data_IF_204062865573
#
_entry.id   IF_204062865573
#
_cell.length_a   1.000
_cell.length_b   1.000
_cell.length_c   1.000
_cell.angle_alpha   90.00
_cell.angle_beta   90.00
_cell.angle_gamma   90.00
#
_symmetry.space_group_name_H-M   'P 1'
#
loop_
_entity.id
_entity.type
_entity.pdbx_description
1 polymer ?
#
# COMPACT_ATOMS: atom_id res chain seq x y z
N UNK A 1 7.90 9.56 -16.28
CA UNK A 1 6.51 10.63 -15.31
C UNK A 1 5.35 9.64 -15.55
N UNK A 2 4.92 9.70 -14.31
CA UNK A 2 3.50 9.17 -14.59
C UNK A 2 2.79 10.64 -15.08
N UNK A 3 1.29 10.54 -15.86
CA UNK A 3 0.77 11.23 -16.83
C UNK A 3 0.02 11.64 -16.06
N UNK A 4 -0.15 12.91 -16.22
CA UNK A 4 -0.72 14.38 -15.62
C UNK A 4 -2.13 13.79 -15.74
N UNK A 5 -3.36 14.45 -15.23
CA UNK A 5 -4.82 14.41 -14.95
C UNK A 5 -5.15 14.71 -16.35
N UNK A 6 -4.41 15.31 -17.04
CA UNK A 6 -4.92 15.95 -18.39
C UNK A 6 -4.82 14.89 -19.56
N UNK A 7 -4.21 13.72 -19.38
CA UNK A 7 -4.41 12.49 -20.05
C UNK A 7 -5.15 11.65 -20.24
N UNK A 8 -6.25 11.87 -18.99
CA UNK A 8 -7.27 11.05 -18.88
C UNK A 8 -8.41 11.69 -19.20
N UNK A 9 -8.49 11.59 -20.86
CA UNK A 9 -9.54 12.00 -22.04
C UNK A 9 -10.88 12.46 -21.14
N UNK A 10 -11.31 13.43 -21.77
CA UNK A 10 -12.92 13.94 -21.88
C UNK A 10 -14.02 12.89 -21.92
N UNK A 11 -14.85 12.93 -19.99
CA UNK A 11 -15.92 12.23 -20.19
C UNK A 11 -15.99 11.78 -18.72
N UNK A 12 -16.33 13.07 -17.92
CA UNK A 12 -16.95 12.78 -16.96
C UNK A 12 -16.62 13.88 -16.31
N UNK A 13 -17.39 14.94 -15.87
CA UNK A 13 -17.90 15.85 -14.74
C UNK A 13 -17.53 15.02 -13.67
N UNK A 14 -16.34 14.85 -12.72
CA UNK A 14 -16.05 14.92 -11.29
C UNK A 14 -16.41 16.22 -10.91
N UNK A 15 -17.50 16.36 -9.99
CA UNK A 15 -17.80 17.43 -9.49
C UNK A 15 -16.68 17.65 -8.58
N UNK A 16 -16.38 19.29 -8.49
CA UNK A 16 -15.64 19.87 -7.48
C UNK A 16 -15.79 19.57 -5.97
N UNK A 17 -16.64 18.82 -5.18
CA UNK A 17 -17.46 18.52 -4.24
C UNK A 17 -16.56 17.75 -3.47
N UNK A 18 -15.91 16.67 -4.50
CA UNK A 18 -15.31 15.11 -4.32
C UNK A 18 -13.90 15.36 -4.07
N UNK A 19 -12.96 16.06 -4.31
CA UNK A 19 -11.67 16.11 -3.82
C UNK A 19 -11.42 17.07 -2.66
N UNK A 20 -10.88 17.06 -1.60
CA UNK A 20 -10.39 18.02 -0.70
C UNK A 20 -8.85 17.80 -0.60
N UNK A 21 -8.81 17.24 -1.63
CA UNK A 21 -6.88 18.18 -2.26
C UNK A 21 -6.13 16.75 -1.94
N UNK A 22 -5.17 16.63 -3.02
CA UNK A 22 -4.07 15.55 -3.59
C UNK A 22 -2.67 15.95 -2.21
N UNK A 23 -2.62 14.90 -1.70
CA UNK A 23 -1.12 15.14 -0.89
C UNK A 23 -0.41 14.05 -1.45
N UNK A 24 0.98 14.46 -2.01
CA UNK A 24 1.92 13.84 -2.37
C UNK A 24 2.76 13.76 -1.53
N UNK A 25 3.39 12.36 -0.93
CA UNK A 25 4.65 12.35 -0.17
C UNK A 25 5.76 11.86 -1.03
N UNK A 26 6.65 13.19 -0.88
CA UNK A 26 7.77 12.94 -1.37
C UNK A 26 9.05 12.53 -0.42
N UNK A 27 9.60 11.15 -0.42
CA UNK A 27 10.59 10.89 0.41
C UNK A 27 12.00 10.98 -0.33
N UNK A 28 12.62 11.74 -0.03
CA UNK A 28 13.61 13.12 -0.78
C UNK A 28 15.30 12.10 -0.38
N UNK A 29 15.01 11.95 1.11
CA UNK A 29 16.54 11.45 1.70
C UNK A 29 16.06 10.25 2.73
N UNK A 30 16.58 9.09 2.74
CA UNK A 30 16.31 7.98 3.74
C UNK A 30 17.77 7.59 4.46
N UNK A 31 18.11 7.57 5.81
CA UNK A 31 19.47 7.71 6.10
C UNK A 31 19.48 5.58 6.58
N UNK A 32 20.33 5.25 5.58
CA UNK A 32 20.53 3.95 5.06
C UNK A 32 20.77 3.50 6.56
N UNK A 33 21.27 3.75 7.45
CA UNK A 33 21.62 3.14 9.02
C UNK A 33 20.14 2.81 9.64
N UNK A 34 19.57 3.90 9.07
CA UNK A 34 17.58 3.77 10.11
C UNK A 34 16.86 2.95 8.72
N UNK A 35 17.12 2.44 7.71
CA UNK A 35 16.31 1.56 6.72
C UNK A 35 17.27 0.34 5.86
N UNK A 36 18.11 -0.07 6.87
CA UNK A 36 18.53 -1.41 6.70
C UNK A 36 17.66 -2.27 6.78
N UNK A 37 17.12 -2.55 5.55
CA UNK A 37 15.55 -3.38 5.55
C UNK A 37 15.38 -4.33 7.07
N UNK A 38 14.71 -3.52 7.67
CA UNK A 38 14.41 -4.03 9.55
C UNK A 38 13.05 -5.01 9.67
N UNK A 39 12.73 -5.13 8.00
CA UNK A 39 12.42 -6.38 7.95
C UNK A 39 12.74 -7.51 7.26
N UNK A 40 13.99 -6.99 6.68
CA UNK A 40 15.17 -8.19 6.20
C UNK A 40 16.31 -8.32 7.61
N UNK A 41 16.48 -7.42 8.64
CA UNK A 41 17.05 -7.00 9.46
C UNK A 41 16.71 -7.02 11.13
N UNK A 42 16.65 -8.40 11.62
CA UNK A 42 16.36 -7.93 13.02
C UNK A 42 15.34 -9.08 13.69
N UNK A 43 15.08 -9.33 15.03
CA UNK A 43 13.87 -10.86 15.37
C UNK A 43 12.89 -10.87 14.96
N UNK A 44 12.84 -10.03 13.80
CA UNK A 44 11.75 -10.14 13.58
C UNK A 44 11.31 -10.96 11.66
N UNK A 45 12.81 -10.86 11.55
CA UNK A 45 13.07 -11.55 10.08
C UNK A 45 12.58 -12.70 9.66
N UNK A 46 13.24 -13.74 10.92
CA UNK A 46 13.11 -15.17 10.53
C UNK A 46 11.44 -15.59 10.66
N UNK A 47 10.74 -14.72 11.05
CA UNK A 47 9.72 -14.98 10.85
C UNK A 47 8.88 -14.00 9.57
N UNK A 48 9.50 -13.67 8.61
CA UNK A 48 9.06 -12.64 7.07
C UNK A 48 9.29 -13.24 6.04
N UNK A 49 7.82 -14.06 5.25
CA UNK A 49 8.24 -14.57 3.96
C UNK A 49 8.13 -13.27 2.98
N UNK A 50 8.91 -13.58 1.82
CA UNK A 50 8.68 -13.02 1.18
C UNK A 50 9.48 -13.78 -0.50
N UNK A 51 9.02 -13.68 -1.47
CA UNK A 51 9.42 -13.95 -2.65
C UNK A 51 10.61 -13.32 -2.65
N UNK A 52 11.86 -14.30 -3.62
CA UNK A 52 12.99 -13.43 -3.87
C UNK A 52 13.00 -11.99 -4.49
N UNK A 53 12.23 -11.70 -5.38
CA UNK A 53 11.71 -10.84 -6.42
C UNK A 53 11.26 -9.75 -5.98
N UNK A 54 10.72 -9.87 -4.62
CA UNK A 54 10.07 -8.98 -3.50
C UNK A 54 11.11 -8.15 -2.51
N UNK A 55 12.22 -8.77 -2.73
CA UNK A 55 13.43 -7.69 -1.74
C UNK A 55 13.88 -6.61 -2.36
N UNK A 56 13.47 -6.22 -3.45
CA UNK A 56 13.52 -4.89 -4.01
C UNK A 56 12.54 -4.10 -4.07
N UNK A 57 11.41 -4.73 -3.81
CA UNK A 57 10.21 -3.88 -4.09
C UNK A 57 9.96 -3.82 -2.67
N UNK A 58 10.09 -4.36 -1.67
CA UNK A 58 9.31 -4.30 -0.24
C UNK A 58 9.72 -3.08 0.15
N UNK A 59 8.62 -2.34 0.70
CA UNK A 59 8.81 -0.94 1.39
C UNK A 59 9.36 -0.87 2.38
N UNK A 60 10.82 -0.38 2.51
CA UNK A 60 11.22 -0.57 4.01
C UNK A 60 10.99 -0.12 5.28
N UNK A 61 10.78 -0.50 6.46
CA UNK A 61 9.95 -0.61 7.96
C UNK A 61 9.75 0.74 7.96
N UNK A 62 10.90 1.66 8.36
CA UNK A 62 10.60 3.32 8.84
C UNK A 62 10.41 4.03 7.60
N UNK A 63 10.24 3.68 6.16
CA UNK A 63 9.61 4.60 5.39
C UNK A 63 8.07 4.43 5.27
N UNK A 64 7.90 2.91 5.84
CA UNK A 64 6.15 2.79 5.54
C UNK A 64 5.83 3.07 7.23
N UNK A 65 6.72 3.32 7.90
CA UNK A 65 6.24 4.21 9.49
C UNK A 65 6.14 5.70 8.98
N UNK A 66 6.42 6.32 8.28
CA UNK A 66 6.85 7.21 8.09
C UNK A 66 5.29 7.72 7.31
N UNK A 67 5.02 7.19 6.15
CA UNK A 67 4.15 7.08 5.44
C UNK A 67 2.61 6.97 6.19
N UNK A 68 2.52 6.18 7.02
CA UNK A 68 1.19 5.72 7.97
C UNK A 68 1.25 6.71 9.20
N UNK A 69 2.43 7.54 9.26
CA UNK A 69 2.24 8.60 10.05
C UNK A 69 1.86 9.65 9.62
N UNK A 70 2.22 10.01 8.42
CA UNK A 70 1.94 10.94 7.68
C UNK A 70 0.06 10.76 7.33
N UNK A 71 0.02 9.66 7.28
CA UNK A 71 -1.66 9.23 6.65
C UNK A 71 -2.28 9.85 7.96
N UNK A 72 -1.98 9.18 8.85
CA UNK A 72 -2.61 9.17 10.55
C UNK A 72 -2.70 10.71 10.71
N UNK A 73 -1.33 11.94 10.81
CA UNK A 73 -1.61 13.08 10.86
C UNK A 73 -2.65 13.82 10.12
N UNK A 74 -2.63 13.65 8.44
CA UNK A 74 -3.22 14.44 8.04
C UNK A 74 -5.46 13.82 7.83
N UNK A 75 -5.27 12.41 8.16
CA UNK A 75 -6.48 11.98 7.97
C UNK A 75 -7.32 11.00 9.37
N UNK A 76 -6.31 11.15 10.18
CA UNK A 76 -7.29 10.52 11.36
C UNK A 76 -7.55 8.62 11.32
N UNK A 77 -8.03 8.62 12.09
CA UNK A 77 -8.62 6.86 11.73
C UNK A 77 -8.97 6.31 10.54
N UNK A 78 -9.67 5.69 9.41
CA UNK A 78 -9.85 5.67 8.73
C UNK A 78 -9.88 3.94 8.04
N UNK A 79 -10.09 3.94 7.26
CA UNK A 79 -10.04 2.76 5.72
C UNK A 79 -9.29 2.93 5.21
N UNK A 80 -8.11 2.28 4.79
CA UNK A 80 -6.64 2.70 3.41
C UNK A 80 -7.09 1.41 2.68
N UNK A 81 -6.67 1.87 1.33
CA UNK A 81 -6.44 1.07 0.12
C UNK A 81 -5.02 0.76 0.15
N UNK A 82 -3.89 -0.50 0.11
CA UNK A 82 -3.44 -0.67 -0.13
C UNK A 82 -3.48 -1.75 -1.57
N UNK A 83 -3.13 -0.60 -2.74
CA UNK A 83 -3.23 -0.91 -3.88
C UNK A 83 -2.96 -1.91 -5.17
N UNK A 84 -1.44 -2.09 -4.26
CA UNK A 84 -0.21 -3.15 -4.83
C UNK A 84 0.68 -3.42 -3.28
N UNK A 85 -0.12 -4.40 -3.03
CA UNK A 85 0.49 -4.56 -0.72
C UNK A 85 2.18 -5.52 -1.13
N UNK A 86 2.51 -6.12 -2.33
CA UNK A 86 3.15 -6.86 -2.04
C UNK A 86 3.30 -8.09 -1.38
N UNK A 87 4.47 -8.26 -0.46
CA UNK A 87 4.68 -8.79 0.69
C UNK A 87 4.05 -8.11 2.47
N UNK A 88 3.63 -6.72 1.98
CA UNK A 88 2.75 -6.58 2.77
C UNK A 88 3.58 -5.10 3.94
N UNK A 89 4.48 -4.63 2.64
CA UNK A 89 5.70 -4.33 4.09
C UNK A 89 4.97 -2.60 4.47
N UNK A 90 4.25 -2.05 3.51
CA UNK A 90 2.92 -1.10 3.86
C UNK A 90 1.80 -1.46 4.95
N UNK A 91 1.34 -2.19 4.22
CA UNK A 91 0.38 -2.87 4.66
C UNK A 91 0.67 -3.34 6.21
N UNK A 92 1.66 -3.79 6.58
CA UNK A 92 1.70 -4.14 8.09
C UNK A 92 1.68 -2.78 9.13
N UNK A 93 2.50 -1.67 8.09
CA UNK A 93 2.53 -0.52 9.17
C UNK A 93 1.32 0.10 9.80
N UNK A 94 0.37 0.12 8.74
CA UNK A 94 -0.91 0.58 8.46
C UNK A 94 -1.51 0.20 9.55
N UNK A 95 -1.71 -1.25 9.70
CA UNK A 95 -2.44 -2.22 10.59
C UNK A 95 -1.71 -1.79 11.82
N UNK A 96 -0.47 -2.06 11.83
CA UNK A 96 0.40 -1.61 13.25
C UNK A 96 -0.18 -0.78 13.93
N UNK A 97 -0.24 0.37 13.12
CA UNK A 97 -1.48 1.72 13.34
C UNK A 97 -2.87 1.91 13.83
N UNK A 98 -3.20 0.89 14.06
CA UNK A 98 -4.82 0.77 14.18
C UNK A 98 -5.72 1.13 13.12
N UNK A 99 -5.09 1.48 11.83
CA UNK A 99 -6.50 1.47 10.43
C UNK A 99 -6.49 0.45 9.99
N UNK A 100 -7.43 0.34 9.68
CA UNK A 100 -8.38 -0.81 8.67
C UNK A 100 -8.00 -1.01 7.58
N UNK A 101 -7.62 -2.03 6.49
CA UNK A 101 -6.63 -2.21 5.46
C UNK A 101 -7.36 -3.07 4.52
N UNK A 102 -7.18 -2.08 3.65
CA UNK A 102 -7.99 -3.40 2.06
C UNK A 102 -6.72 -3.36 0.86
N UNK A 103 -6.22 -4.68 1.09
CA UNK A 103 -5.57 -5.13 0.01
C UNK A 103 -5.82 -5.51 -1.13
N UNK A 104 -4.88 -5.12 -1.77
CA UNK A 104 -4.59 -6.00 -3.40
C UNK A 104 -3.55 -6.62 -3.83
N UNK A 105 -3.19 -7.32 -4.23
CA UNK A 105 -1.86 -7.90 -5.12
C UNK A 105 -2.45 -9.09 -6.19
N UNK A 106 -2.02 -9.12 -7.60
CA UNK A 106 -1.79 -10.11 -8.50
C UNK A 106 -1.24 -11.11 -8.23
N UNK A 107 -0.47 -11.48 -7.21
CA UNK A 107 0.35 -12.73 -6.87
C UNK A 107 -0.24 -13.22 -5.96
N UNK A 108 -0.80 -14.44 -5.75
CA UNK A 108 -1.51 -15.50 -4.84
C UNK A 108 -0.34 -15.49 -3.44
N UNK A 109 0.69 -15.33 -4.25
CA UNK A 109 1.99 -15.80 -2.94
C UNK A 109 2.18 -14.67 -2.52
N UNK A 110 1.95 -13.16 -2.54
CA UNK A 110 2.04 -12.20 -2.08
C UNK A 110 1.22 -11.98 -1.43
N UNK A 111 -0.07 -12.42 -1.36
CA UNK A 111 -1.17 -12.10 -0.86
C UNK A 111 -0.95 -13.33 0.47
N UNK A 112 -0.60 -14.21 0.36
CA UNK A 112 0.12 -14.91 1.25
C UNK A 112 0.86 -14.84 2.26
N UNK A 113 1.85 -13.94 1.89
CA UNK A 113 3.11 -13.26 2.58
C UNK A 113 2.34 -12.24 3.19
N UNK A 114 1.37 -11.15 2.72
CA UNK A 114 0.85 -9.98 3.44
C UNK A 114 0.45 -10.49 4.56
N UNK A 115 -0.22 -11.82 4.24
CA UNK A 115 -1.34 -11.74 5.53
C UNK A 115 -0.49 -12.71 6.58
N UNK A 116 0.51 -12.95 6.30
CA UNK A 116 1.37 -14.32 7.23
C UNK A 116 2.20 -13.05 8.41
N UNK A 117 2.67 -12.35 6.98
CA UNK A 117 3.92 -11.23 7.62
C UNK A 117 2.77 -10.42 8.79
N UNK A 118 1.93 -9.64 8.17
CA UNK A 118 0.71 -8.86 9.15
C UNK A 118 0.64 -9.56 10.78
N UNK A 119 0.89 -10.87 10.59
CA UNK A 119 0.33 -11.49 11.91
C UNK A 119 1.50 -11.69 12.65
N UNK A 120 2.11 -11.15 12.23
CA UNK A 120 3.63 -11.30 13.41
C UNK A 120 3.51 -10.01 14.02
N UNK A 121 2.06 -9.26 13.73
CA UNK A 121 2.33 -7.93 14.55
C UNK A 121 1.42 -8.09 15.84
N UNK A 122 0.82 -8.91 15.71
CA UNK A 122 -0.18 -9.40 16.84
C UNK A 122 -1.56 -9.96 16.30
N UNK A 123 -2.34 -10.10 17.66
CA UNK A 123 -3.39 -11.52 17.33
C UNK A 123 -4.57 -10.90 17.22
N UNK A 124 -4.71 -9.46 16.58
CA UNK A 124 -5.95 -8.93 16.36
C UNK A 124 -5.42 -7.89 15.19
N UNK A 125 -4.20 -7.97 14.49
CA UNK A 125 -3.92 -7.23 12.95
C UNK A 125 -4.59 -7.95 12.07
N UNK A 126 -5.19 -9.25 11.97
CA UNK A 126 -5.85 -9.58 11.20
C UNK A 126 -7.08 -9.18 10.87
N UNK A 127 -8.21 -8.72 11.97
CA UNK A 127 -9.52 -8.72 11.53
C UNK A 127 -9.82 -7.28 11.39
N UNK A 128 -8.54 -6.68 10.93
CA UNK A 128 -8.40 -4.88 10.40
C UNK A 128 -8.14 -5.42 8.83
N UNK A 129 -7.99 -6.30 8.28
CA UNK A 129 -7.23 -6.66 6.95
C UNK A 129 -7.90 -7.29 5.74
N UNK A 130 -8.16 -6.74 5.37
CA UNK A 130 -9.59 -6.90 4.03
C UNK A 130 -8.34 -7.37 2.57
N UNK A 131 -7.71 -8.51 2.49
CA UNK A 131 -6.62 -8.56 1.41
C UNK A 131 -7.91 -9.58 0.57
N UNK A 132 -7.09 -9.39 -1.15
CA UNK A 132 -7.42 -9.90 -1.98
C UNK A 132 -6.64 -9.73 -3.25
N UNK A 133 -6.38 -11.23 -3.85
CA UNK A 133 -5.56 -11.51 -4.33
C UNK A 133 -6.64 -10.95 -6.02
N UNK A 134 -5.78 -10.40 -7.11
CA UNK A 134 -6.04 -10.07 -8.35
C UNK A 134 -6.09 -8.92 -9.31
N UNK A 135 -6.05 -8.46 -10.08
CA UNK A 135 -5.85 -7.26 -10.74
C UNK A 135 -6.60 -5.87 -10.50
N UNK A 136 -5.73 -5.38 -9.93
CA UNK A 136 -6.28 -3.85 -9.02
C UNK A 136 -7.01 -3.15 -10.42
N UNK A 137 -6.46 -2.68 -11.51
CA UNK A 137 -7.00 -2.60 -12.05
C UNK A 137 -8.52 -2.46 -12.91
N UNK A 138 -8.80 -3.92 -13.19
CA UNK A 138 -10.02 -4.62 -13.23
C UNK A 138 -10.40 -4.88 -12.52
N UNK A 139 -10.14 -4.81 -10.76
CA UNK A 139 -11.21 -4.15 -9.59
C UNK A 139 -11.83 -3.32 -9.46
N UNK A 140 -10.79 -2.17 -9.50
CA UNK A 140 -10.85 -0.91 -9.62
C UNK A 140 -12.09 -0.57 -10.18
N UNK A 141 -12.07 -0.80 -12.03
CA UNK A 141 -13.18 -0.31 -12.50
C UNK A 141 -14.57 -1.30 -12.16
N UNK A 142 -14.46 -2.45 -11.43
CA UNK A 142 -15.49 -2.71 -11.01
C UNK A 142 -16.32 -2.22 -9.65
N UNK A 143 -14.94 -1.81 -8.70
CA UNK A 143 -15.09 -1.47 -7.54
C UNK A 143 -15.68 0.38 -7.58
N UNK A 144 -14.71 0.98 -8.39
CA UNK A 144 -15.46 2.42 -9.04
C UNK A 144 -16.95 2.44 -8.86
N UNK A 145 -17.59 1.80 -9.83
CA UNK A 145 -19.01 1.56 -10.25
C UNK A 145 -20.03 1.68 -8.99
N UNK A 146 -19.15 1.01 -7.49
CA UNK A 146 -20.14 0.98 -6.65
C UNK A 146 -19.81 1.41 -5.47
N UNK A 147 -18.78 1.98 -5.41
CA UNK A 147 -18.44 2.92 -4.63
C UNK A 147 -18.92 4.47 -4.52
N UNK A 148 -19.19 4.84 -5.85
CA UNK A 148 -20.22 5.95 -6.40
C UNK A 148 -20.93 6.17 -5.66
N UNK A 149 -21.95 4.88 -5.38
CA UNK A 149 -23.11 4.56 -4.92
C UNK A 149 -23.43 4.15 -3.69
N UNK A 150 -22.40 3.82 -2.98
CA UNK A 150 -22.12 3.72 -1.23
C UNK A 150 -21.98 4.81 -0.62
N UNK A 151 -21.36 5.82 -1.20
CA UNK A 151 -20.83 6.42 -0.16
C UNK A 151 -19.55 6.11 0.69
N UNK A 152 -19.26 5.11 0.50
CA UNK A 152 -18.08 4.45 1.02
C UNK A 152 -17.03 4.31 0.52
N UNK A 153 -16.26 5.99 0.63
CA UNK A 153 -14.74 6.10 0.47
C UNK A 153 -13.43 5.62 1.26
N UNK A 154 -12.28 4.94 0.34
CA UNK A 154 -11.13 5.42 1.24
C UNK A 154 -10.39 6.65 1.54
N UNK A 155 -10.04 6.52 3.15
CA UNK A 155 -9.77 8.08 3.46
C UNK A 155 -8.22 8.20 2.68
N UNK A 156 -7.46 6.82 2.61
CA UNK A 156 -6.43 6.95 1.47
C UNK A 156 -6.07 5.92 0.55
N UNK A 157 -5.70 5.70 -0.49
CA UNK A 157 -5.39 5.24 -0.98
C UNK A 157 -3.46 4.89 -1.75
N UNK A 158 -2.68 4.15 -0.93
CA UNK A 158 -1.22 3.95 -1.33
C UNK A 158 -1.12 2.70 -2.47
N UNK A 159 -0.25 3.97 -3.32
CA UNK A 159 0.20 3.36 -4.58
C UNK A 159 1.44 2.42 -4.39
N UNK A 160 2.21 1.59 -4.51
CA UNK A 160 3.20 1.05 -5.11
C UNK A 160 3.85 -0.13 -5.69
N UNK A 161 2.89 0.58 -7.33
CA UNK A 161 3.35 0.08 -8.24
C UNK A 161 4.78 -0.71 -8.63
N UNK A 162 4.44 -2.04 -9.26
CA UNK A 162 5.66 -2.21 -9.52
C UNK A 162 6.74 -1.38 -10.75
N UNK A 163 8.36 -1.05 -10.57
CA UNK A 163 8.87 0.08 -10.92
C UNK A 163 9.04 -0.22 -12.41
N UNK A 164 8.80 -1.61 -12.93
CA UNK A 164 9.32 -2.72 -14.52
C UNK A 164 10.55 -2.96 -14.13
N UNK A 165 10.57 -3.49 -15.60
CA UNK A 165 12.23 -4.58 -16.13
C UNK A 165 13.18 -3.91 -15.43
N UNK A 166 13.93 -2.55 -15.65
CA UNK A 166 14.49 -1.76 -15.28
C UNK A 166 15.60 -1.46 -14.01
N UNK A 167 14.25 -2.06 -12.91
CA UNK A 167 15.01 -2.40 -11.69
C UNK A 167 14.94 -3.82 -12.09
N UNK A 168 14.72 -4.45 -12.14
CA UNK A 168 15.35 -5.88 -12.28
C UNK A 168 16.85 -6.22 -12.37
N UNK A 169 17.62 -4.85 -13.79
CA UNK A 169 18.79 -5.35 -14.08
C UNK A 169 19.64 -4.98 -13.21
N UNK A 170 19.45 -4.20 -12.39
CA UNK A 170 20.40 -3.41 -11.05
C UNK A 170 20.88 -3.86 -10.24
N UNK A 171 21.79 -4.84 -10.27
CA UNK A 171 22.59 -5.89 -9.27
C UNK A 171 23.28 -4.93 -8.27
#
# INVERSE_FOLDING_TARGET
MPAMPEELGEGAAVGAECIVGLVTIIITSCPHTRTANEWLRGKIWRKVKYNPNMRKSITPRFIADCITTTIITYLGVGTVLDAFCGVGGQTASLLAAGLTVYACDIDAANVEHTKHNASAHGVGVLERLFIRCGDYFKRVAKLAARWAREGTKFAAIHFDMPWGQEYSSET
#
